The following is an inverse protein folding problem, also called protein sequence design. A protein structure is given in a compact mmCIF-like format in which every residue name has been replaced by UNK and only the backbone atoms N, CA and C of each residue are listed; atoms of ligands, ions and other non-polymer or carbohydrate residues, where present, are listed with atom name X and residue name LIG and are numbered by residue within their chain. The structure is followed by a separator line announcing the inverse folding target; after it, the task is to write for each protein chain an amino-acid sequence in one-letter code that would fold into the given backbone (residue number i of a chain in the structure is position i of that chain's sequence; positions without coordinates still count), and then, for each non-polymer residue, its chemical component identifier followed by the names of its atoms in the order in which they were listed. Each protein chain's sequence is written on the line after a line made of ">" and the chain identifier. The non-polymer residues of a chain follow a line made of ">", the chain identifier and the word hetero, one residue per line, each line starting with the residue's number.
data_IF_518520129922
#
_entry.id   IF_518520129922
#
_cell.length_a   1.000
_cell.length_b   1.000
_cell.length_c   1.000
_cell.angle_alpha   90.00
_cell.angle_beta   90.00
_cell.angle_gamma   90.00
#
_symmetry.space_group_name_H-M   'P 1'
#
loop_
_entity.id
_entity.type
_entity.pdbx_description
1 polymer ?
#
# COMPACT_ATOMS: atom_id res chain seq x y z
N UNK A 1 10.65 14.38 8.33
CA UNK A 1 10.97 13.65 7.92
C UNK A 1 9.07 13.22 7.00
N UNK A 2 9.65 13.06 5.63
CA UNK A 2 8.66 12.80 4.64
C UNK A 2 8.43 11.75 4.42
N UNK A 3 7.07 10.93 4.96
CA UNK A 3 6.87 9.65 4.54
C UNK A 3 5.64 9.20 4.15
N UNK A 4 5.74 7.88 3.87
CA UNK A 4 4.34 7.41 2.84
C UNK A 4 4.48 5.88 3.45
N UNK A 5 3.33 5.75 3.10
CA UNK A 5 2.56 4.50 3.19
C UNK A 5 2.15 4.16 2.37
N UNK A 6 2.71 2.57 1.84
CA UNK A 6 2.44 2.06 0.60
C UNK A 6 2.08 0.20 0.81
N UNK A 7 1.77 -0.45 0.00
CA UNK A 7 1.37 -1.80 -0.23
C UNK A 7 2.31 -2.33 -1.01
N UNK A 8 3.25 -3.58 -0.61
CA UNK A 8 4.11 -4.30 -1.82
C UNK A 8 3.52 -6.10 -1.51
N UNK A 9 3.50 -6.00 -3.27
CA UNK A 9 3.35 -7.12 -3.37
C UNK A 9 4.79 -7.87 -3.99
N UNK A 10 4.17 -9.38 -4.87
CA UNK A 10 5.37 -10.61 -5.23
C UNK A 10 4.60 -10.34 -6.78
N UNK A 11 5.43 -10.29 -8.06
CA UNK A 11 5.19 -10.53 -9.10
C UNK A 11 6.61 -11.37 -9.60
N UNK A 12 6.57 -12.87 -10.05
CA UNK A 12 7.55 -13.51 -10.76
C UNK A 12 9.08 -13.35 -9.42
N UNK A 13 8.50 -13.81 -8.14
CA UNK A 13 9.58 -13.45 -7.33
C UNK A 13 10.14 -12.63 -7.29
N UNK A 14 10.06 -11.33 -7.65
CA UNK A 14 10.22 -10.01 -7.24
C UNK A 14 9.69 -9.14 -6.66
N UNK A 15 9.64 -8.42 -5.42
CA UNK A 15 8.83 -7.24 -4.96
C UNK A 15 8.84 -6.26 -6.27
N UNK A 16 7.23 -5.95 -6.13
CA UNK A 16 6.43 -4.90 -7.28
C UNK A 16 5.66 -3.53 -5.99
N UNK A 17 5.93 -2.51 -5.85
CA UNK A 17 5.26 -1.71 -5.13
C UNK A 17 3.59 -1.17 -5.88
N UNK A 18 2.29 -1.03 -4.82
CA UNK A 18 1.71 -0.49 -5.89
C UNK A 18 1.08 1.00 -5.37
N UNK A 19 1.62 1.57 -6.68
CA UNK A 19 1.99 2.97 -6.44
C UNK A 19 0.29 3.76 -6.34
N UNK A 20 -0.50 3.05 -6.77
CA UNK A 20 -1.88 3.71 -7.17
C UNK A 20 -2.76 3.19 -5.81
N UNK A 21 -1.87 2.65 -4.17
CA UNK A 21 -2.09 2.96 -3.03
C UNK A 21 -0.97 3.60 -2.54
N UNK A 22 -1.10 4.66 -2.43
CA UNK A 22 -0.10 5.59 -1.53
C UNK A 22 -0.61 6.69 -0.26
N UNK A 23 -0.35 6.71 0.83
CA UNK A 23 -1.31 7.65 2.05
C UNK A 23 -0.01 7.95 3.31
N UNK A 24 -0.65 9.35 3.20
CA UNK A 24 0.43 9.89 4.36
C UNK A 24 0.16 8.99 5.65
N UNK A 25 -0.85 8.18 6.04
CA UNK A 25 -0.79 7.00 7.17
C UNK A 25 -1.32 5.88 6.69
N UNK A 26 -0.79 5.29 7.78
CA UNK A 26 -1.00 3.79 7.65
C UNK A 26 -2.34 3.59 7.35
N UNK A 27 -3.17 4.02 8.88
CA UNK A 27 -4.67 3.73 8.82
C UNK A 27 -5.76 4.16 7.61
N UNK A 28 -5.04 5.10 6.78
CA UNK A 28 -6.11 5.55 5.88
C UNK A 28 -5.82 4.78 4.40
N UNK A 29 -4.34 3.89 4.19
CA UNK A 29 -3.98 2.88 3.34
C UNK A 29 -4.87 1.60 3.57
N UNK A 30 -5.09 1.50 5.33
CA UNK A 30 -5.67 -0.37 4.98
C UNK A 30 -7.01 0.34 5.06
N UNK A 31 -7.73 1.42 5.59
CA UNK A 31 -9.22 1.90 4.89
C UNK A 31 -9.15 1.49 3.37
N UNK A 32 -8.51 1.84 2.48
CA UNK A 32 -8.64 1.96 1.22
C UNK A 32 -8.63 0.78 0.79
N UNK A 33 -7.59 -0.16 1.11
CA UNK A 33 -7.32 -1.34 0.61
C UNK A 33 -8.77 -2.20 1.14
N UNK A 34 -9.76 -2.00 2.46
CA UNK A 34 -10.65 -2.81 2.90
C UNK A 34 -11.94 -2.13 1.99
N UNK A 35 -11.90 -1.00 1.38
CA UNK A 35 -12.59 -0.65 1.09
C UNK A 35 -13.05 -1.05 -0.11
N UNK A 36 -11.78 -1.18 -1.09
CA UNK A 36 -11.93 -1.67 -2.30
C UNK A 36 -12.02 -3.16 -2.45
N UNK A 37 -11.86 -3.85 -1.50
CA UNK A 37 -12.15 -5.63 -0.89
C UNK A 37 -13.22 -5.46 -0.88
N UNK A 38 -13.98 -4.52 0.22
CA UNK A 38 -15.69 -4.56 0.23
C UNK A 38 -16.40 -4.66 -1.27
N UNK A 39 -16.04 -3.58 -2.13
CA UNK A 39 -16.53 -3.62 -3.32
C UNK A 39 -16.21 -4.80 -4.05
N UNK A 40 -15.26 -5.48 -4.18
CA UNK A 40 -15.15 -6.99 -4.57
C UNK A 40 -15.73 -7.85 -4.13
N UNK A 41 -16.63 -7.33 -2.80
CA UNK A 41 -17.31 -8.64 -2.15
C UNK A 41 -16.33 -9.89 -0.71
N UNK A 42 -15.11 -8.61 -0.68
CA UNK A 42 -14.58 -9.58 0.43
C UNK A 42 -14.97 -9.26 1.54
N UNK A 43 -15.15 -10.13 2.46
CA UNK A 43 -15.76 -10.82 3.92
C UNK A 43 -14.72 -10.57 5.06
N UNK A 44 -13.51 -10.89 4.86
CA UNK A 44 -12.62 -10.78 5.84
C UNK A 44 -12.25 -10.01 6.86
N UNK A 45 -10.80 -9.96 7.08
CA UNK A 45 -10.17 -8.90 7.96
C UNK A 45 -8.78 -8.39 7.15
N UNK A 46 -9.04 -7.25 7.52
CA UNK A 46 -7.54 -6.51 6.79
C UNK A 46 -6.01 -7.39 6.79
N UNK A 47 -5.83 -8.18 8.13
CA UNK A 47 -4.63 -9.20 7.63
C UNK A 47 -4.89 -10.46 6.80
N UNK A 48 -6.07 -11.26 6.71
CA UNK A 48 -6.67 -11.72 5.90
C UNK A 48 -6.78 -11.39 4.36
N UNK A 49 -7.15 -10.40 4.18
CA UNK A 49 -6.78 -9.74 2.61
C UNK A 49 -5.70 -9.20 2.04
N UNK A 50 -4.59 -9.40 3.38
CA UNK A 50 -3.20 -8.66 2.87
C UNK A 50 -2.47 -9.96 2.81
N UNK A 51 -2.90 -11.16 3.58
CA UNK A 51 -2.50 -12.71 3.21
C UNK A 51 -2.97 -13.55 2.06
N UNK A 52 -3.74 -13.03 1.69
CA UNK A 52 -4.66 -13.72 0.37
C UNK A 52 -3.88 -13.17 -0.79
N UNK A 53 -3.49 -11.88 -0.93
CA UNK A 53 -2.48 -11.34 -1.61
C UNK A 53 -1.21 -11.53 -1.59
N UNK A 54 -0.70 -11.90 -0.83
CA UNK A 54 0.73 -11.81 -0.53
C UNK A 54 1.06 -10.01 -0.26
N UNK A 55 0.44 -9.68 0.42
CA UNK A 55 0.58 -8.25 0.31
C UNK A 55 1.35 -7.86 1.68
N UNK A 56 2.43 -6.95 1.71
CA UNK A 56 2.97 -6.36 2.74
C UNK A 56 2.59 -4.58 2.65
N UNK A 57 2.97 -4.37 3.90
CA UNK A 57 2.33 -2.65 3.92
C UNK A 57 3.83 -1.92 4.37
N UNK A 58 4.38 -1.08 3.67
CA UNK A 58 5.50 -0.86 3.92
C UNK A 58 5.66 1.11 4.24
N UNK A 59 6.94 0.99 4.52
CA UNK A 59 6.82 2.55 5.02
C UNK A 59 7.96 3.20 4.24
N UNK A 60 7.69 4.54 3.09
CA UNK A 60 8.57 4.93 2.48
C UNK A 60 8.83 6.02 3.00
N UNK A 61 10.42 6.32 2.91
CA UNK A 61 10.76 8.15 2.56
C UNK A 61 10.85 8.63 1.47
N UNK A 62 10.97 9.99 1.23
CA UNK A 62 10.76 10.51 0.27
C UNK A 62 11.49 12.13 0.32
N UNK A 63 12.30 12.03 -0.98
CA UNK A 63 12.45 13.51 -0.58
C UNK A 63 12.19 14.22 -1.97
N UNK A 64 12.10 15.86 -1.92
CA UNK A 64 11.55 16.17 -2.66
C UNK A 64 12.86 17.07 -3.46
N UNK A 65 12.86 17.01 -5.08
CA UNK A 65 13.48 17.28 -5.60
C UNK A 65 13.18 18.44 -6.11
N UNK A 66 14.27 20.10 -5.97
CA UNK A 66 13.81 20.90 -6.68
C UNK A 66 14.15 20.94 -8.37
N UNK A 67 13.42 20.96 -9.07
CA UNK A 67 13.58 21.00 -10.35
C UNK A 67 14.23 22.26 -10.67
N UNK A 68 15.18 23.04 -11.13
CA UNK A 68 15.64 24.19 -11.29
C UNK A 68 16.17 24.94 -10.84
N UNK A 69 16.68 25.40 -10.60
CA UNK A 69 17.61 27.03 -10.16
C UNK A 69 17.86 27.74 -11.92
#
# INVERSE_FOLDING_TARGET
>A
MNILWMAKGKFEGKDVYLTHRVRETKADLLSDIMHKAREEGFKGTIDERLKELDWEIVQVEFHEVKIGQ
#
